data_IF_794832881728
#
_entry.id   IF_794832881728
#
_cell.length_a   1.000
_cell.length_b   1.000
_cell.length_c   1.000
_cell.angle_alpha   90.00
_cell.angle_beta   90.00
_cell.angle_gamma   90.00
#
_symmetry.space_group_name_H-M   'P 1'
#
loop_
_entity.id
_entity.type
_entity.pdbx_description
1 polymer ?
#
# COMPACT_ATOMS: atom_id res chain seq x y z
N UNK A 1 6.86 -3.72 -15.96
CA UNK A 1 7.14 -1.93 -14.87
C UNK A 1 5.98 -1.59 -14.09
N UNK A 2 7.14 -1.29 -13.14
CA UNK A 2 6.21 -0.98 -11.53
C UNK A 2 6.95 0.56 -11.48
N UNK A 3 6.03 1.27 -10.10
CA UNK A 3 6.89 2.46 -9.36
C UNK A 3 6.38 2.46 -7.80
N UNK A 4 7.51 2.58 -7.71
CA UNK A 4 7.78 2.79 -5.85
C UNK A 4 7.70 4.02 -5.62
N UNK A 5 7.28 4.52 -4.63
CA UNK A 5 6.95 6.07 -3.74
C UNK A 5 7.35 5.31 -2.12
N UNK A 6 8.51 6.32 -1.94
CA UNK A 6 9.54 6.77 -0.49
C UNK A 6 9.08 7.76 -0.11
N UNK A 7 9.54 8.00 1.13
CA UNK A 7 9.69 9.31 2.30
C UNK A 7 10.99 9.83 1.07
N UNK A 8 11.46 10.83 1.06
CA UNK A 8 10.15 12.02 0.63
C UNK A 8 9.68 11.89 -0.36
N UNK A 9 8.02 12.29 -0.07
CA UNK A 9 7.30 12.07 -1.26
C UNK A 9 5.74 12.98 -1.00
N UNK A 10 5.89 13.90 -1.57
CA UNK A 10 3.97 14.62 -1.71
C UNK A 10 3.25 13.75 -2.51
N UNK A 11 3.76 12.71 -3.18
CA UNK A 11 2.36 11.62 -3.97
C UNK A 11 1.54 11.26 -3.04
N UNK A 12 -0.03 11.06 -3.58
CA UNK A 12 -0.71 10.42 -2.91
C UNK A 12 -1.53 9.75 -4.05
N UNK A 13 -2.14 8.32 -3.34
CA UNK A 13 -3.21 7.61 -4.57
C UNK A 13 -4.22 8.19 -4.73
N UNK A 14 -4.87 8.01 -5.21
CA UNK A 14 -6.36 8.03 -5.74
C UNK A 14 -7.15 8.40 -4.76
N UNK A 15 -7.26 7.66 -3.71
CA UNK A 15 -7.91 7.76 -2.74
C UNK A 15 -7.28 7.81 -1.24
N UNK A 16 -6.34 8.96 -1.82
CA UNK A 16 -5.72 9.80 -0.95
C UNK A 16 -4.47 9.25 0.77
N UNK A 17 -4.42 8.06 -0.17
CA UNK A 17 -3.06 7.49 1.37
C UNK A 17 -1.77 7.99 0.64
N UNK A 18 -0.63 8.45 1.49
CA UNK A 18 0.62 8.88 0.82
C UNK A 18 1.62 7.96 2.22
N UNK A 19 2.65 8.34 2.01
CA UNK A 19 3.85 8.00 2.54
C UNK A 19 3.64 8.87 4.34
N UNK A 20 3.56 8.02 5.28
CA UNK A 20 3.37 8.93 6.20
C UNK A 20 1.59 8.55 6.80
N UNK A 21 0.82 8.14 6.15
CA UNK A 21 -0.70 7.67 5.81
C UNK A 21 -0.57 6.82 7.41
N UNK A 22 -1.62 6.73 8.07
CA UNK A 22 -1.79 5.82 9.39
C UNK A 22 -2.24 4.36 8.70
N UNK A 23 -2.41 3.28 9.27
CA UNK A 23 -3.38 2.13 8.58
C UNK A 23 -4.16 2.02 8.97
N UNK A 24 -4.68 2.59 10.20
CA UNK A 24 -6.46 2.58 10.23
C UNK A 24 -6.84 3.60 8.58
N UNK A 25 -5.88 4.73 8.61
CA UNK A 25 -6.67 5.45 6.80
C UNK A 25 -6.42 4.56 5.99
N UNK A 26 -5.63 3.86 5.82
CA UNK A 26 -5.07 2.93 4.82
C UNK A 26 -6.40 1.59 4.94
N UNK A 27 -7.02 1.54 5.90
CA UNK A 27 -7.95 0.32 6.37
C UNK A 27 -8.81 1.02 5.55
N UNK A 28 -9.13 1.90 5.77
CA UNK A 28 -10.62 2.82 5.39
C UNK A 28 -11.00 3.37 3.99
N UNK A 29 -9.53 3.31 3.50
CA UNK A 29 -9.66 4.08 2.05
C UNK A 29 -9.14 2.40 1.12
N UNK A 30 -8.70 1.46 1.67
CA UNK A 30 -8.66 0.32 0.89
C UNK A 30 -9.34 -0.86 1.45
N UNK A 31 -9.01 -1.56 2.40
CA UNK A 31 -10.03 -2.22 3.55
C UNK A 31 -10.95 -3.41 2.19
N UNK A 32 -11.92 -2.46 1.39
CA UNK A 32 -12.40 -3.25 0.97
C UNK A 32 -11.94 -3.90 -0.37
N UNK A 33 -11.15 -3.56 -0.46
CA UNK A 33 -9.79 -4.38 -1.94
C UNK A 33 -8.89 -4.96 -1.21
N UNK A 34 -8.86 -5.41 0.42
CA UNK A 34 -7.35 -6.02 0.45
C UNK A 34 -8.03 -7.77 0.54
N UNK A 35 -6.43 -7.83 -0.47
CA UNK A 35 -6.12 -9.34 -0.71
C UNK A 35 -5.68 -9.85 0.88
N UNK A 36 -7.04 -10.94 1.33
CA UNK A 36 -6.43 -11.30 2.90
C UNK A 36 -5.40 -12.48 2.92
N UNK A 37 -5.17 -12.99 1.60
CA UNK A 37 -4.25 -14.27 1.53
C UNK A 37 -2.92 -13.15 1.39
N UNK A 38 -2.69 -12.70 0.76
CA UNK A 38 -1.36 -11.82 0.29
C UNK A 38 -0.99 -11.02 1.24
N UNK A 39 -2.05 -10.22 2.00
CA UNK A 39 -1.54 -9.26 2.96
C UNK A 39 -1.24 -9.94 4.43
N UNK A 40 0.05 -9.53 4.95
CA UNK A 40 0.60 -10.07 6.41
C UNK A 40 0.69 -8.87 7.12
N UNK A 41 1.61 -9.20 8.50
CA UNK A 41 1.81 -7.59 8.91
C UNK A 41 3.04 -6.93 8.66
N UNK A 42 2.67 -5.95 8.39
CA UNK A 42 3.68 -4.99 7.85
C UNK A 42 3.36 -4.80 6.36
N UNK A 43 2.67 -5.59 5.62
CA UNK A 43 2.06 -5.37 4.05
C UNK A 43 0.52 -5.39 4.24
N UNK A 44 -0.04 -4.65 3.58
CA UNK A 44 -1.00 -4.58 2.54
C UNK A 44 -1.52 -4.27 1.41
N UNK A 45 -1.89 -5.78 0.25
CA UNK A 45 -2.14 -5.51 -0.53
C UNK A 45 -3.43 -5.27 -0.95
N UNK A 46 -3.47 -4.42 -2.02
CA UNK A 46 -4.72 -4.23 -2.40
C UNK A 46 -4.97 -4.72 -3.48
N UNK A 47 -5.80 -5.22 -3.97
CA UNK A 47 -6.13 -6.03 -5.19
C UNK A 47 -5.70 -7.16 -5.54
N UNK A 48 -4.45 -7.16 -6.31
CA UNK A 48 -3.72 -8.25 -6.71
C UNK A 48 -2.14 -7.91 -6.28
N UNK A 49 -1.40 -8.94 -5.88
CA UNK A 49 -0.27 -9.26 -5.78
C UNK A 49 0.83 -9.01 -7.36
N UNK A 50 -0.21 -9.29 -8.57
CA UNK A 50 0.53 -9.55 -9.70
C UNK A 50 0.24 -7.84 -10.24
N UNK A 51 -1.16 -6.96 -10.06
CA UNK A 51 -1.27 -6.03 -10.95
C UNK A 51 -2.00 -4.89 -9.82
N UNK A 52 -2.39 -4.77 -8.57
CA UNK A 52 -2.60 -3.71 -7.71
C UNK A 52 -1.81 -3.28 -6.59
N UNK A 53 -2.19 -2.59 -5.86
CA UNK A 53 -1.38 -1.47 -4.79
C UNK A 53 -0.66 -2.28 -3.52
N UNK A 54 0.57 -2.29 -3.42
CA UNK A 54 0.81 -2.82 -2.37
C UNK A 54 1.86 -1.56 -1.44
N UNK A 55 0.93 -1.46 0.10
CA UNK A 55 1.19 -0.62 1.21
C UNK A 55 2.63 -1.67 2.04
N UNK A 56 3.68 -0.86 2.39
CA UNK A 56 4.23 -1.25 3.44
C UNK A 56 4.28 -0.66 4.56
N UNK A 57 3.50 -1.02 5.30
CA UNK A 57 3.50 -0.67 7.07
C UNK A 57 4.32 -0.77 8.19
N UNK A 58 4.89 0.03 8.69
CA UNK A 58 5.82 -0.14 9.61
C UNK A 58 5.15 0.89 10.98
N UNK A 59 5.38 0.91 12.24
CA UNK A 59 5.28 1.70 13.13
C UNK A 59 3.32 2.17 13.19
N UNK A 60 2.45 1.48 12.53
CA UNK A 60 1.10 1.64 12.51
C UNK A 60 1.34 3.01 11.03
N UNK A 61 2.62 3.07 10.43
CA UNK A 61 2.65 3.87 9.26
C UNK A 61 2.93 3.75 7.64
N UNK A 62 2.06 4.01 6.86
CA UNK A 62 2.44 3.79 5.68
C UNK A 62 4.10 4.16 5.50
N UNK A 63 4.84 3.20 4.88
CA UNK A 63 6.31 3.98 4.59
C UNK A 63 6.64 3.22 3.22
N UNK A 64 6.11 2.74 2.46
CA UNK A 64 6.03 2.39 0.71
C UNK A 64 4.82 2.16 0.23
N UNK A 65 4.56 2.74 -0.81
CA UNK A 65 3.45 2.42 -2.24
C UNK A 65 4.32 1.74 -3.13
N UNK A 66 3.81 0.58 -3.65
CA UNK A 66 4.43 -0.39 -4.46
C UNK A 66 2.65 -0.45 -5.22
N UNK A 67 2.93 0.27 -7.02
CA UNK A 67 2.12 -0.33 -7.87
C UNK A 67 2.80 -0.91 -9.32
N UNK A 68 2.10 -2.59 -9.43
CA UNK A 68 2.48 -3.08 -10.39
C UNK A 68 2.84 -4.77 -10.18
N UNK A 69 3.15 -5.23 -10.83
CA UNK A 69 3.40 -6.56 -10.36
C UNK A 69 5.07 -7.21 -9.87
N UNK A 70 4.64 -7.21 -8.47
CA UNK A 70 5.54 -7.81 -7.35
C UNK A 70 5.97 -9.61 -8.28
N UNK A 71 6.76 -9.47 -8.40
CA UNK A 71 7.55 -10.93 -8.24
C UNK A 71 8.02 -11.45 -6.94
N UNK A 72 7.35 -12.72 -6.51
CA UNK A 72 8.10 -12.58 -5.44
C UNK A 72 10.04 -12.71 -5.45
#
# INVERSE_FOLDING_TARGET
>A
MSITIRSPSLLRTTRGIRIGSTEQELMKAYGPYQDKEMSRRGRFVAGSIYGGVIFSVKAGQVTRIFLGAAAE
#
